data_IF_914619099096
#
_entry.id   IF_914619099096
#
_cell.length_a   1.000
_cell.length_b   1.000
_cell.length_c   1.000
_cell.angle_alpha   90.00
_cell.angle_beta   90.00
_cell.angle_gamma   90.00
#
_symmetry.space_group_name_H-M   'P 1'
#
loop_
_entity.id
_entity.type
_entity.pdbx_description
1 polymer ?
#
# COMPACT_ATOMS: atom_id res chain seq x y z
N UNK A 1 -29.04 16.70 -6.09
CA UNK A 1 -28.06 16.42 -5.30
C UNK A 1 -27.86 16.01 -4.05
N UNK A 2 -27.90 14.52 -3.37
CA UNK A 2 -27.66 14.59 -1.84
C UNK A 2 -25.78 14.45 -1.24
N UNK A 3 -25.89 14.34 -0.08
CA UNK A 3 -24.16 14.66 0.03
C UNK A 3 -23.18 13.05 -0.46
N UNK A 4 -24.27 11.85 -0.39
CA UNK A 4 -23.22 10.75 -1.03
C UNK A 4 -23.13 11.27 -2.57
N UNK A 5 -23.80 11.88 -3.52
CA UNK A 5 -24.18 12.11 -4.83
C UNK A 5 -22.74 12.98 -4.61
N UNK A 6 -22.53 13.91 -3.82
CA UNK A 6 -21.19 15.28 -3.58
C UNK A 6 -20.18 14.21 -3.63
N UNK A 7 -20.16 13.59 -2.58
CA UNK A 7 -18.93 12.41 -2.64
C UNK A 7 -18.54 11.82 -3.61
N UNK A 8 -19.59 11.17 -4.13
CA UNK A 8 -19.29 10.35 -5.14
C UNK A 8 -18.61 11.87 -6.88
N UNK A 9 -19.50 12.40 -6.88
CA UNK A 9 -18.60 13.29 -7.59
C UNK A 9 -17.02 14.16 -7.08
N UNK A 10 -17.03 14.42 -6.13
CA UNK A 10 -15.36 14.67 -6.22
C UNK A 10 -14.54 13.43 -5.75
N UNK A 11 -15.46 12.00 -5.81
CA UNK A 11 -14.64 10.95 -6.05
C UNK A 11 -14.01 10.55 -7.15
N UNK A 12 -14.95 10.64 -8.26
CA UNK A 12 -14.24 10.59 -9.97
C UNK A 12 -13.33 11.63 -10.41
N UNK A 13 -12.70 12.66 -9.11
CA UNK A 13 -11.28 13.00 -9.42
C UNK A 13 -10.53 12.15 -8.59
N UNK A 14 -10.64 11.11 -7.64
CA UNK A 14 -9.97 10.19 -7.66
C UNK A 14 -9.28 9.08 -8.66
N UNK A 15 -8.11 8.71 -7.94
CA UNK A 15 -7.56 7.47 -9.38
C UNK A 15 -7.55 6.20 -8.09
N UNK A 16 -8.01 5.30 -8.84
CA UNK A 16 -8.22 3.96 -7.69
C UNK A 16 -7.67 2.72 -8.77
N UNK A 17 -6.34 2.17 -8.33
CA UNK A 17 -5.80 1.53 -9.40
C UNK A 17 -5.14 0.06 -8.60
N UNK A 18 -5.98 -1.11 -9.41
CA UNK A 18 -5.55 -2.09 -8.30
C UNK A 18 -4.39 -3.15 -9.37
N UNK A 19 -3.30 -3.77 -8.56
CA UNK A 19 -2.54 -4.11 -9.43
C UNK A 19 -2.38 -5.79 -8.93
N UNK A 20 -2.05 -7.07 -9.41
CA UNK A 20 -1.58 -7.83 -9.26
C UNK A 20 -0.08 -8.25 -9.56
N UNK A 21 0.60 -8.62 -8.35
CA UNK A 21 2.26 -9.01 -9.25
C UNK A 21 2.36 -10.17 -8.70
N UNK A 22 3.71 -11.19 -9.24
CA UNK A 22 4.08 -12.37 -8.28
C UNK A 22 4.61 -11.42 -6.78
N UNK A 23 4.58 -12.74 -5.83
CA UNK A 23 5.09 -12.29 -4.49
C UNK A 23 7.18 -12.51 -4.72
N UNK A 24 7.09 -11.53 -5.58
CA UNK A 24 8.89 -12.00 -5.79
C UNK A 24 9.82 -10.34 -6.31
N UNK A 25 10.66 -10.00 -5.10
CA UNK A 25 11.30 -8.70 -5.07
C UNK A 25 11.79 -8.35 -6.31
N UNK A 26 11.50 -8.74 -7.91
CA UNK A 26 12.43 -8.26 -8.61
C UNK A 26 10.80 -7.52 -9.55
N UNK A 27 9.82 -7.80 -8.60
CA UNK A 27 8.38 -7.25 -9.24
C UNK A 27 8.13 -5.72 -8.51
N UNK A 28 8.53 -5.41 -7.80
CA UNK A 28 8.25 -4.22 -6.65
C UNK A 28 8.64 -3.27 -7.62
N UNK A 29 9.44 -3.53 -8.67
CA UNK A 29 9.69 -1.85 -9.50
C UNK A 29 8.16 -1.71 -9.88
N UNK A 30 7.30 -2.08 -10.57
CA UNK A 30 6.18 -1.94 -11.18
C UNK A 30 5.21 -1.92 -10.24
N UNK A 31 5.41 -1.65 -9.09
CA UNK A 31 4.18 -1.35 -7.97
C UNK A 31 4.71 0.61 -7.34
N UNK A 32 5.97 0.44 -7.65
CA UNK A 32 7.03 1.53 -7.20
C UNK A 32 6.74 2.64 -8.62
N UNK A 33 6.36 2.22 -9.95
CA UNK A 33 6.42 2.86 -10.75
C UNK A 33 4.96 3.63 -11.14
N UNK A 34 4.03 2.49 -10.55
CA UNK A 34 2.12 2.85 -10.07
C UNK A 34 2.15 4.18 -9.80
N UNK A 35 2.70 3.57 -8.13
CA UNK A 35 2.50 4.47 -7.28
C UNK A 35 2.96 5.81 -7.03
N UNK A 36 4.47 5.80 -7.72
CA UNK A 36 4.96 7.34 -7.91
C UNK A 36 4.01 8.37 -8.78
N UNK A 37 3.93 7.38 -10.10
CA UNK A 37 2.78 7.97 -11.04
C UNK A 37 1.26 8.93 -10.54
N UNK A 38 0.92 7.92 -9.91
CA UNK A 38 -0.39 8.03 -9.38
C UNK A 38 0.06 9.26 -8.40
N UNK A 39 0.73 9.23 -7.98
CA UNK A 39 1.15 10.62 -6.90
C UNK A 39 1.40 12.02 -6.99
N UNK A 40 2.53 11.55 -8.60
CA UNK A 40 2.60 12.96 -9.32
C UNK A 40 1.60 13.66 -9.65
N UNK A 41 0.73 12.79 -10.44
CA UNK A 41 -0.84 13.34 -11.15
C UNK A 41 -1.68 13.86 -9.88
N UNK A 42 -1.67 13.29 -8.85
CA UNK A 42 -2.65 14.23 -7.68
C UNK A 42 -2.04 14.64 -7.22
N UNK A 43 -0.84 15.58 -8.05
CA UNK A 43 -0.07 16.95 -7.16
C UNK A 43 1.08 16.99 -5.89
N UNK A 44 1.12 15.72 -5.38
CA UNK A 44 2.14 15.45 -4.44
C UNK A 44 3.64 15.87 -5.05
N UNK A 45 3.96 16.34 -4.09
CA UNK A 45 5.37 16.82 -4.54
C UNK A 45 7.14 15.38 -4.68
N UNK A 46 8.18 16.32 -5.43
CA UNK A 46 8.92 15.25 -5.27
C UNK A 46 9.43 14.39 -4.15
N UNK A 47 9.36 15.57 -2.99
CA UNK A 47 9.68 14.58 -1.54
C UNK A 47 8.65 13.45 -0.96
N UNK A 48 7.39 14.10 -1.21
CA UNK A 48 6.29 13.46 -0.79
C UNK A 48 6.69 12.35 -1.52
N UNK A 49 6.63 12.33 -3.12
CA UNK A 49 6.43 10.81 -3.41
C UNK A 49 7.25 9.95 -3.16
N UNK A 50 8.83 10.50 -2.95
CA UNK A 50 10.19 9.91 -2.53
C UNK A 50 9.24 8.89 -0.85
N UNK A 51 9.35 9.48 -0.16
CA UNK A 51 8.47 8.88 1.34
C UNK A 51 7.05 8.28 0.80
N UNK A 52 6.77 8.05 0.11
CA UNK A 52 5.64 7.09 -0.50
C UNK A 52 6.34 5.46 -1.43
N UNK A 53 7.17 5.91 -1.65
CA UNK A 53 8.08 5.60 -2.23
C UNK A 53 9.11 4.20 -1.49
N UNK A 54 9.40 5.03 -0.32
CA UNK A 54 10.06 3.98 0.63
C UNK A 54 9.10 3.42 1.57
N UNK A 55 7.81 3.82 1.82
CA UNK A 55 7.14 3.01 2.44
C UNK A 55 6.08 1.84 1.47
N UNK A 56 6.23 2.31 0.50
CA UNK A 56 6.06 1.04 -0.26
C UNK A 56 7.10 -0.07 -0.13
N UNK A 57 8.45 0.43 -0.94
CA UNK A 57 9.15 -0.93 -0.62
C UNK A 57 9.08 -1.54 0.49
N UNK A 58 9.22 -0.89 1.56
CA UNK A 58 9.37 -1.07 3.10
C UNK A 58 8.33 -2.44 3.22
N UNK A 59 6.95 -1.75 2.93
CA UNK A 59 5.48 -2.96 3.32
C UNK A 59 5.48 -4.30 2.05
N UNK A 60 5.80 -3.49 0.70
CA UNK A 60 5.93 -4.86 -0.12
C UNK A 60 7.15 -5.51 0.32
N UNK A 61 8.49 -5.63 0.53
CA UNK A 61 9.65 -6.19 0.48
C UNK A 61 9.13 -6.85 1.80
N UNK A 62 8.75 -6.49 3.11
CA UNK A 62 8.38 -7.43 4.15
C UNK A 62 7.01 -8.18 4.02
N UNK A 63 5.99 -8.08 3.11
CA UNK A 63 4.97 -9.50 2.58
C UNK A 63 5.40 -10.07 1.89
N UNK A 64 6.38 -9.75 0.55
CA UNK A 64 7.04 -10.83 -0.08
C UNK A 64 7.38 -12.17 0.90
N UNK A 65 8.59 -11.39 1.69
CA UNK A 65 9.45 -12.50 2.13
C UNK A 65 8.75 -13.04 3.29
N UNK A 66 7.46 -12.94 3.32
CA UNK A 66 6.54 -13.91 4.62
C UNK A 66 5.62 -14.53 3.68
N UNK A 67 5.42 -14.09 2.23
CA UNK A 67 4.49 -15.13 1.47
C UNK A 67 4.47 -16.15 1.16
N UNK A 68 3.59 -17.21 1.17
CA UNK A 68 3.87 -18.58 0.78
C UNK A 68 4.47 -18.80 -0.74
N UNK A 69 4.75 -19.94 -1.43
CA UNK A 69 5.38 -19.83 -2.47
C UNK A 69 4.27 -19.49 -3.06
N UNK A 70 4.85 -19.63 -4.42
CA UNK A 70 4.26 -19.11 -5.62
C UNK A 70 2.63 -18.11 -5.63
N UNK A 71 2.90 -17.80 -4.49
CA UNK A 71 1.57 -16.50 -4.33
C UNK A 71 1.84 -15.14 -5.09
N UNK A 72 0.96 -14.52 -4.55
CA UNK A 72 0.62 -13.57 -5.40
C UNK A 72 0.82 -12.18 -4.79
N UNK A 73 1.24 -10.88 -4.85
CA UNK A 73 0.81 -9.76 -3.87
C UNK A 73 -0.16 -8.66 -4.22
N UNK A 74 -1.32 -8.39 -3.90
CA UNK A 74 -1.62 -7.48 -4.58
C UNK A 74 -1.60 -6.18 -3.67
N UNK A 75 -1.55 -5.16 -4.53
CA UNK A 75 -1.55 -3.10 -3.70
C UNK A 75 -2.87 -2.34 -4.63
N UNK A 76 -3.18 -1.93 -3.90
CA UNK A 76 -4.42 -1.08 -3.93
C UNK A 76 -3.91 0.62 -3.93
N UNK A 77 -4.05 0.86 -5.19
CA UNK A 77 -3.60 2.61 -4.67
C UNK A 77 -4.63 3.94 -4.81
N UNK A 78 -5.04 4.43 -4.25
CA UNK A 78 -6.61 4.93 -4.31
C UNK A 78 -5.90 6.67 -4.08
N UNK A 79 -6.07 7.26 -4.84
CA UNK A 79 -5.47 8.89 -4.79
C UNK A 79 -6.45 10.02 -5.30
N UNK A 80 -6.61 11.08 -4.62
CA UNK A 80 -6.83 11.80 -4.71
C UNK A 80 -6.48 13.82 -4.58
N UNK A 81 -7.05 14.72 -4.63
CA UNK A 81 -5.99 15.77 -4.62
C UNK A 81 -5.66 16.17 -2.91
N UNK A 82 -6.01 15.39 -2.25
CA UNK A 82 -5.56 15.66 -1.18
C UNK A 82 -5.40 14.51 0.16
N UNK A 83 -4.54 13.10 -0.36
CA UNK A 83 -4.13 11.86 -0.09
C UNK A 83 -3.90 11.18 -0.97
N UNK A 84 -2.94 9.98 -0.69
CA UNK A 84 -3.09 8.76 -1.10
C UNK A 84 -3.07 7.77 -0.35
N UNK A 85 -3.63 6.95 -0.45
CA UNK A 85 -3.98 5.41 0.36
C UNK A 85 -3.03 4.35 -0.50
N UNK A 86 -2.60 3.76 0.16
CA UNK A 86 -2.35 2.23 -0.36
C UNK A 86 -1.79 1.10 0.30
N UNK A 87 -2.96 0.15 -0.33
CA UNK A 87 -2.71 -1.01 0.77
C UNK A 87 -1.99 -2.26 0.22
N UNK A 88 -1.29 -2.90 0.35
CA UNK A 88 -0.49 -4.30 0.17
C UNK A 88 -0.61 -5.46 1.03
N UNK A 89 -1.32 -6.10 -0.05
CA UNK A 89 -1.48 -7.34 1.09
C UNK A 89 -0.80 -8.83 0.10
N UNK A 90 -0.76 -10.33 1.44
CA UNK A 90 -0.44 -10.82 0.79
C UNK A 90 -0.53 -12.18 1.86
N UNK A 91 -0.81 -13.32 0.58
CA UNK A 91 -0.78 -14.97 1.84
C UNK A 91 0.28 -15.16 2.08
N UNK A 92 0.72 -14.83 3.60
CA UNK A 92 2.13 -15.55 4.46
C UNK A 92 1.88 -16.77 4.59
N UNK A 93 2.71 -17.14 5.34
CA UNK A 93 2.86 -18.71 5.86
C UNK A 93 2.51 -18.34 7.30
N UNK A 94 2.69 -16.89 8.50
CA UNK A 94 2.59 -16.62 9.32
C UNK A 94 1.63 -15.48 9.47
N UNK A 95 1.03 -15.33 10.83
CA UNK A 95 0.32 -14.20 11.18
C UNK A 95 1.22 -12.97 11.39
N UNK A 96 2.27 -13.25 11.41
CA UNK A 96 2.97 -11.98 11.91
C UNK A 96 4.21 -11.97 10.93
N UNK A 97 4.45 -11.71 9.91
CA UNK A 97 5.55 -11.62 9.40
C UNK A 97 5.98 -10.14 9.00
N UNK A 98 5.55 -9.29 9.97
CA UNK A 98 5.65 -7.96 10.51
C UNK A 98 6.22 -7.84 11.38
N UNK A 99 8.11 -7.35 11.47
CA UNK A 99 8.36 -6.99 12.93
C UNK A 99 8.13 -5.49 13.29
N UNK A 100 7.04 -5.26 13.77
CA UNK A 100 6.87 -3.72 14.24
C UNK A 100 8.01 -3.19 15.42
N UNK A 101 8.93 -3.91 15.85
CA UNK A 101 9.72 -3.33 16.66
C UNK A 101 11.48 -3.71 15.23
N UNK A 102 11.07 -3.58 14.84
CA UNK A 102 12.35 -3.51 13.12
C UNK A 102 12.14 -2.27 12.80
N UNK A 103 13.31 -2.44 12.27
CA UNK A 103 13.61 -1.10 11.33
C UNK A 103 12.72 -0.40 10.63
N UNK A 104 12.63 -1.04 9.43
CA UNK A 104 11.93 -1.06 8.44
C UNK A 104 10.35 -0.61 9.16
N UNK A 105 9.71 -1.29 9.85
CA UNK A 105 8.36 -0.93 10.38
C UNK A 105 8.39 0.64 11.34
N UNK A 106 9.52 1.12 11.64
CA UNK A 106 10.00 2.02 12.36
C UNK A 106 10.02 3.67 11.13
N UNK A 107 10.50 3.39 10.28
CA UNK A 107 10.84 4.05 9.22
C UNK A 107 9.02 4.27 8.57
N UNK A 108 8.90 3.07 7.80
CA UNK A 108 6.99 3.46 7.38
C UNK A 108 6.43 4.37 8.49
N UNK A 109 6.42 4.15 9.70
CA UNK A 109 5.79 4.86 10.72
C UNK A 109 6.41 6.13 11.17
N UNK A 110 6.99 6.21 10.85
CA UNK A 110 7.95 7.91 10.85
C UNK A 110 7.66 8.99 9.45
N UNK A 111 7.46 8.28 8.71
CA UNK A 111 7.44 8.86 7.04
C UNK A 111 6.10 8.54 6.66
N UNK A 112 4.68 8.22 7.11
CA UNK A 112 3.64 8.16 6.84
C UNK A 112 2.49 8.91 7.61
N UNK A 113 1.84 9.27 7.61
CA UNK A 113 0.49 10.28 8.48
C UNK A 113 0.18 8.97 8.56
N UNK A 114 -0.44 7.91 8.72
CA UNK A 114 -1.27 6.74 8.91
C UNK A 114 -0.74 5.65 8.36
N UNK A 115 -0.77 4.36 9.05
CA UNK A 115 -0.05 2.96 8.69
C UNK A 115 -0.83 2.03 10.22
N UNK A 116 -1.29 0.97 9.37
CA UNK A 116 -1.88 -0.39 9.87
C UNK A 116 -1.41 -1.26 9.23
N UNK A 117 -1.21 -2.26 9.76
CA UNK A 117 -1.29 -3.72 9.70
C UNK A 117 -2.13 -5.20 10.45
N UNK A 118 -3.17 -5.36 9.61
CA UNK A 118 -3.58 -6.80 9.84
C UNK A 118 -3.85 -7.96 9.46
N UNK A 119 -3.75 -8.82 9.65
CA UNK A 119 -4.11 -10.27 9.42
C UNK A 119 -5.29 -10.94 9.43
N UNK A 120 -6.46 -11.81 8.89
CA UNK A 120 -7.20 -12.62 8.93
C UNK A 120 -6.67 -13.79 9.35
N UNK A 121 -7.92 -14.75 9.71
CA UNK A 121 -7.79 -16.10 10.23
C UNK A 121 -6.71 -17.11 8.71
N UNK A 122 -6.45 -17.92 9.45
CA UNK A 122 -5.82 -18.85 8.29
C UNK A 122 -6.90 -19.21 7.10
N UNK A 123 -6.35 -18.99 5.91
CA UNK A 123 -7.31 -19.24 4.60
C UNK A 123 -7.26 -20.59 4.02
N UNK A 124 -7.63 -21.77 4.09
CA UNK A 124 -7.84 -23.34 4.15
C UNK A 124 -7.67 -23.11 2.41
N UNK A 125 -8.19 -22.41 1.37
CA UNK A 125 -8.57 -22.01 -0.13
C UNK A 125 -6.87 -21.68 -0.24
N UNK A 126 -6.54 -20.66 -0.23
CA UNK A 126 -5.35 -19.86 0.05
C UNK A 126 -4.14 -20.51 0.84
N UNK A 127 -3.92 -21.71 1.60
CA UNK A 127 -3.06 -21.92 2.12
C UNK A 127 -2.25 -21.07 2.97
N UNK A 128 -2.57 -20.37 3.67
CA UNK A 128 -2.09 -19.12 4.45
C UNK A 128 -3.05 -17.79 4.96
N UNK A 129 -2.46 -17.17 5.64
CA UNK A 129 -2.62 -16.08 6.47
C UNK A 129 -2.89 -15.09 5.65
N UNK A 130 -4.12 -14.49 5.38
CA UNK A 130 -3.92 -13.03 4.71
C UNK A 130 -3.10 -11.99 5.26
N UNK A 131 -2.69 -11.22 5.21
CA UNK A 131 -1.81 -9.95 5.70
C UNK A 131 -1.98 -9.09 4.97
N UNK A 132 -1.91 -7.73 4.95
CA UNK A 132 -2.34 -6.81 4.68
C UNK A 132 -1.31 -5.61 5.51
N UNK A 133 -0.78 -4.58 4.79
CA UNK A 133 -0.03 -3.51 5.68
C UNK A 133 -0.84 -2.40 4.70
N UNK A 134 -1.45 -1.13 5.00
CA UNK A 134 -1.89 -0.24 4.61
C UNK A 134 -1.40 1.19 5.34
N UNK A 135 -0.85 2.18 4.32
CA UNK A 135 -0.47 3.52 4.55
C UNK A 135 -1.38 4.78 3.82
N UNK A 136 -1.19 6.13 4.56
CA UNK A 136 -2.20 7.11 3.74
C UNK A 136 -0.71 8.09 3.89
N UNK A 137 -0.52 9.06 2.90
CA UNK A 137 0.05 9.69 3.07
C UNK A 137 -0.74 11.25 2.65
N UNK A 138 -1.12 12.25 3.30
CA UNK A 138 -1.35 13.14 3.27
C UNK A 138 -0.70 14.71 2.51
N UNK A 139 -1.56 15.12 1.44
CA UNK A 139 -0.96 16.16 0.59
C UNK A 139 -0.47 17.40 1.58
N UNK A 140 0.80 17.50 1.45
CA UNK A 140 1.06 19.24 2.41
C UNK A 140 0.25 20.47 1.70
N UNK A 141 -0.02 21.51 2.41
CA UNK A 141 -0.53 22.40 1.76
C UNK A 141 1.02 23.44 1.49
N UNK A 142 0.88 23.64 0.31
CA UNK A 142 1.99 24.38 -0.29
C UNK A 142 2.12 26.05 -0.76
#
# INVERSE_FOLDING_TARGET
MDSSDRIIADSIHATSIQIQIDADLGQVVMLRAVAETVALIAGFTVDEVADTRVALDEAATCLILGAIPDSQLHCDVVADSFRIRIEVGAVCGDTDPIDTAGFGWHVMHSITDHLTADHDPYDRAQGGYPVAIAFTQVRRVH
#
